data_IF_359463166561
#
_entry.id   IF_359463166561
#
_cell.length_a   1.000
_cell.length_b   1.000
_cell.length_c   1.000
_cell.angle_alpha   90.00
_cell.angle_beta   90.00
_cell.angle_gamma   90.00
#
_symmetry.space_group_name_H-M   'P 1'
#
loop_
_entity.id
_entity.type
_entity.pdbx_description
1 polymer ?
#
# COMPACT_ATOMS: atom_id res chain seq x y z
N UNK A 1 22.67 -1.74 -45.83
CA UNK A 1 23.76 -2.06 -44.57
C UNK A 1 23.66 -1.78 -43.54
N UNK A 2 22.63 -2.88 -42.60
CA UNK A 2 22.09 -2.48 -41.18
C UNK A 2 23.10 -2.82 -40.06
N UNK A 3 23.83 -1.88 -39.82
CA UNK A 3 24.60 -2.40 -38.82
C UNK A 3 24.10 -2.77 -37.36
N UNK A 4 24.32 -4.28 -36.89
CA UNK A 4 23.54 -4.80 -35.64
C UNK A 4 24.61 -3.79 -34.70
N UNK A 5 24.05 -2.83 -34.41
CA UNK A 5 23.95 -2.76 -33.30
C UNK A 5 23.70 -2.87 -31.54
N UNK A 6 24.53 -3.81 -31.49
CA UNK A 6 24.16 -4.25 -29.64
C UNK A 6 23.95 -3.29 -28.43
N UNK A 7 22.88 -2.99 -28.47
CA UNK A 7 22.44 -1.75 -27.69
C UNK A 7 22.99 -1.99 -26.18
N UNK A 8 23.69 -1.21 -25.90
CA UNK A 8 23.99 -1.68 -24.09
C UNK A 8 22.41 -1.09 -23.73
N UNK A 9 22.11 -1.71 -22.95
CA UNK A 9 20.35 -1.26 -21.84
C UNK A 9 21.45 0.19 -21.26
N UNK A 10 20.36 0.99 -21.19
CA UNK A 10 20.85 1.82 -20.27
C UNK A 10 21.46 0.76 -19.16
N UNK A 11 21.91 1.42 -17.98
CA UNK A 11 22.25 0.88 -17.03
C UNK A 11 21.36 0.35 -15.48
N UNK A 12 20.04 0.23 -15.81
CA UNK A 12 19.09 0.05 -14.91
C UNK A 12 19.28 -1.56 -15.16
N UNK A 13 20.40 -2.19 -14.96
CA UNK A 13 19.81 -3.87 -15.08
C UNK A 13 18.70 -4.16 -13.66
N UNK A 14 17.77 -4.37 -14.75
CA UNK A 14 16.55 -5.42 -14.06
C UNK A 14 17.80 -5.73 -12.58
N UNK A 15 17.90 -5.50 -11.95
CA UNK A 15 18.57 -6.02 -10.68
C UNK A 15 17.96 -7.52 -10.10
N UNK A 16 18.05 -8.11 -10.94
CA UNK A 16 17.11 -9.32 -9.72
C UNK A 16 17.57 -9.22 -8.55
N UNK A 17 16.31 -9.45 -7.70
CA UNK A 17 16.30 -9.53 -6.01
C UNK A 17 17.72 -10.61 -5.63
N UNK A 18 18.78 -10.28 -5.72
CA UNK A 18 19.61 -11.34 -5.07
C UNK A 18 19.37 -11.68 -3.29
N UNK A 19 18.52 -12.70 -3.13
CA UNK A 19 18.24 -12.88 -1.83
C UNK A 19 19.77 -12.79 -1.17
N UNK A 20 19.66 -12.34 0.03
CA UNK A 20 20.25 -12.81 0.97
C UNK A 20 20.33 -13.87 1.21
N UNK A 21 21.83 -14.47 0.78
CA UNK A 21 22.38 -16.03 1.12
C UNK A 21 22.14 -16.28 2.77
N UNK A 22 21.14 -16.86 2.37
CA UNK A 22 20.30 -17.64 3.91
C UNK A 22 22.00 -18.35 4.54
N UNK A 23 22.13 -17.17 6.00
CA UNK A 23 22.76 -18.04 7.01
C UNK A 23 21.82 -18.70 7.24
N UNK A 24 22.06 -20.01 7.42
CA UNK A 24 21.04 -20.90 8.12
C UNK A 24 20.69 -20.15 9.48
N UNK A 25 19.57 -19.92 9.60
CA UNK A 25 18.57 -18.88 10.84
C UNK A 25 17.87 -20.41 10.93
N UNK A 26 17.53 -20.44 12.11
CA UNK A 26 16.58 -21.48 12.84
C UNK A 26 15.00 -20.96 12.34
N UNK A 27 14.51 -21.77 11.94
CA UNK A 27 13.16 -20.72 11.55
C UNK A 27 12.60 -19.69 12.74
N UNK A 28 11.87 -18.70 12.33
CA UNK A 28 11.22 -18.27 13.77
C UNK A 28 10.35 -18.13 14.68
N UNK A 29 10.57 -18.54 16.23
CA UNK A 29 9.67 -19.45 17.19
C UNK A 29 8.00 -18.81 17.21
N UNK A 30 7.54 -17.61 16.42
CA UNK A 30 6.75 -16.82 16.49
C UNK A 30 6.84 -16.15 14.85
N UNK A 31 6.75 -16.83 13.61
CA UNK A 31 6.59 -16.24 12.66
C UNK A 31 5.22 -15.62 12.71
N UNK A 32 5.05 -14.49 11.60
CA UNK A 32 4.12 -13.90 11.03
C UNK A 32 4.34 -12.99 9.57
N UNK A 33 3.10 -13.74 8.35
CA UNK A 33 3.31 -13.11 7.26
C UNK A 33 2.50 -11.97 6.89
N UNK A 34 3.63 -11.13 6.47
CA UNK A 34 3.08 -10.29 5.51
C UNK A 34 2.77 -10.39 3.99
N UNK A 35 1.29 -10.95 3.60
CA UNK A 35 0.77 -10.88 2.18
C UNK A 35 0.27 -9.96 1.15
N UNK A 36 1.13 -9.79 0.61
CA UNK A 36 0.68 -8.60 -0.43
C UNK A 36 0.41 -9.29 -2.05
N UNK A 37 -0.86 -9.83 -2.32
CA UNK A 37 -1.57 -10.61 -3.79
C UNK A 37 -2.18 -8.74 -4.55
N UNK A 38 -1.05 -9.24 -5.57
CA UNK A 38 -1.52 -7.92 -6.79
C UNK A 38 -1.60 -8.85 -7.83
N UNK A 39 -2.36 -8.31 -9.31
CA UNK A 39 -2.25 -9.23 -10.39
C UNK A 39 -1.45 -9.37 -10.96
N UNK A 40 -0.01 -8.90 -11.07
CA UNK A 40 1.26 -9.61 -11.74
C UNK A 40 1.81 -10.09 -10.92
N UNK A 41 2.01 -9.82 -9.41
CA UNK A 41 3.36 -10.54 -8.38
C UNK A 41 2.30 -10.48 -6.90
N UNK A 42 2.79 -12.06 -6.79
CA UNK A 42 2.46 -12.20 -4.99
C UNK A 42 3.65 -11.93 -4.30
N UNK A 43 3.34 -11.39 -3.31
CA UNK A 43 4.87 -11.47 -2.15
C UNK A 43 4.71 -11.32 -0.97
N UNK A 44 5.75 -12.38 -0.26
CA UNK A 44 5.29 -12.56 1.51
C UNK A 44 6.89 -12.25 2.12
N UNK A 45 6.50 -11.66 2.87
CA UNK A 45 7.42 -11.14 3.66
C UNK A 45 6.86 -12.42 4.98
N UNK A 46 8.34 -12.51 5.48
CA UNK A 46 8.06 -13.49 7.44
C UNK A 46 8.53 -12.00 8.36
N UNK A 47 8.10 -11.68 9.21
CA UNK A 47 8.44 -11.32 10.34
C UNK A 47 8.81 -12.13 11.46
N UNK A 48 9.69 -11.84 12.21
CA UNK A 48 10.17 -12.60 13.69
C UNK A 48 9.28 -11.68 15.08
N UNK A 49 8.23 -11.93 15.60
CA UNK A 49 7.55 -11.17 16.49
C UNK A 49 8.30 -11.05 17.47
N UNK A 50 9.27 -12.06 17.94
CA UNK A 50 9.99 -12.04 19.09
C UNK A 50 11.13 -11.38 19.18
N UNK A 51 11.78 -11.38 18.62
CA UNK A 51 13.15 -9.88 18.02
C UNK A 51 12.72 -8.67 17.57
N UNK A 52 11.87 -7.96 18.45
CA UNK A 52 11.36 -6.66 18.25
C UNK A 52 12.40 -5.50 18.77
N UNK A 53 13.45 -6.30 19.73
CA UNK A 53 14.33 -5.05 19.65
C UNK A 53 15.20 -4.37 18.68
N UNK A 54 15.68 -2.83 18.83
CA UNK A 54 16.00 -1.86 17.46
C UNK A 54 16.84 -1.99 17.02
N UNK A 55 18.12 -3.04 17.16
CA UNK A 55 19.00 -4.04 16.62
C UNK A 55 18.78 -5.38 16.10
N UNK A 56 17.35 -5.78 15.84
CA UNK A 56 17.63 -7.15 15.60
C UNK A 56 16.74 -7.02 13.77
N UNK A 57 17.02 -8.20 13.24
CA UNK A 57 16.50 -8.04 12.02
C UNK A 57 15.09 -8.61 11.92
N UNK A 58 14.32 -7.56 11.95
CA UNK A 58 12.66 -7.79 11.98
C UNK A 58 12.30 -9.26 10.84
N UNK A 59 12.75 -8.51 9.92
CA UNK A 59 11.90 -9.43 8.56
C UNK A 59 13.26 -11.09 8.34
N UNK A 60 12.58 -11.64 8.87
CA UNK A 60 13.95 -12.69 8.58
C UNK A 60 13.60 -13.90 6.94
N UNK A 61 12.46 -13.44 6.42
CA UNK A 61 12.87 -13.96 5.25
C UNK A 61 11.60 -12.78 4.15
N UNK A 62 11.62 -13.66 2.76
CA UNK A 62 11.15 -12.98 2.10
C UNK A 62 11.20 -13.42 0.64
N UNK A 63 9.50 -13.34 -0.51
CA UNK A 63 9.51 -14.08 -1.75
C UNK A 63 8.56 -13.03 -2.45
N UNK A 64 8.73 -13.63 -3.64
CA UNK A 64 7.95 -13.22 -4.99
C UNK A 64 7.45 -14.21 -5.69
N UNK A 65 6.29 -14.33 -6.50
CA UNK A 65 5.93 -15.49 -7.81
C UNK A 65 4.89 -14.37 -8.43
N UNK A 66 4.96 -14.85 -9.63
CA UNK A 66 4.02 -14.21 -10.63
C UNK A 66 2.69 -14.90 -10.17
N UNK A 67 1.86 -13.90 -10.14
CA UNK A 67 0.32 -14.10 -9.64
C UNK A 67 0.10 -15.33 -10.84
N UNK A 68 -0.84 -16.10 -10.39
CA UNK A 68 -1.41 -17.07 -10.94
C UNK A 68 -3.26 -16.49 -10.40
N UNK A 69 -4.27 -16.75 -11.30
CA UNK A 69 -5.29 -17.52 -10.57
C UNK A 69 -6.13 -15.68 -10.00
N UNK A 70 -5.44 -14.32 -10.35
CA UNK A 70 -6.43 -13.06 -9.77
C UNK A 70 -6.23 -12.13 -11.10
N UNK A 71 -7.38 -11.07 -11.55
CA UNK A 71 -7.02 -10.61 -12.15
C UNK A 71 -7.90 -8.86 -11.73
N UNK A 72 -7.37 -7.60 -11.83
CA UNK A 72 -7.71 -6.73 -11.53
C UNK A 72 -8.16 -6.86 -10.16
N UNK A 73 -7.47 -7.41 -9.21
CA UNK A 73 -7.83 -7.88 -7.75
C UNK A 73 -9.04 -8.94 -7.84
N UNK A 74 -9.41 -9.17 -8.47
CA UNK A 74 -10.49 -10.37 -8.49
C UNK A 74 -10.35 -11.50 -8.43
N UNK A 75 -10.63 -12.75 -7.46
CA UNK A 75 -10.08 -13.81 -7.87
C UNK A 75 -10.37 -14.63 -8.96
N UNK A 76 -9.65 -15.18 -9.95
CA UNK A 76 -10.71 -15.48 -11.18
C UNK A 76 -10.01 -17.24 -10.80
N UNK A 77 -9.09 -17.70 -10.26
CA UNK A 77 -9.19 -19.15 -10.14
C UNK A 77 -8.48 -19.38 -8.81
N UNK A 78 -8.97 -19.60 -7.66
CA UNK A 78 -8.50 -20.23 -6.22
C UNK A 78 -7.76 -20.66 -5.95
N UNK A 79 -7.22 -22.04 -6.84
CA UNK A 79 -6.88 -23.10 -6.74
C UNK A 79 -5.18 -22.79 -7.18
N UNK A 80 -4.83 -21.75 -8.48
CA UNK A 80 -3.89 -21.25 -9.18
C UNK A 80 -3.71 -20.38 -8.20
N UNK A 81 -4.52 -19.36 -7.14
CA UNK A 81 -3.87 -18.67 -6.47
C UNK A 81 -3.30 -18.97 -5.46
N UNK A 82 -4.04 -19.76 -4.89
CA UNK A 82 -3.75 -20.95 -3.44
C UNK A 82 -2.36 -21.23 -3.54
N UNK A 83 -2.13 -22.11 -4.65
CA UNK A 83 -0.47 -22.02 -5.02
C UNK A 83 0.44 -21.89 -5.49
N UNK A 84 0.27 -20.06 -6.03
CA UNK A 84 0.91 -19.35 -5.74
C UNK A 84 1.37 -18.55 -4.77
N UNK A 85 0.23 -18.47 -3.30
CA UNK A 85 0.77 -18.20 -2.52
C UNK A 85 1.90 -19.20 -1.83
N UNK A 86 1.30 -20.38 -1.56
CA UNK A 86 2.10 -21.41 -0.97
C UNK A 86 3.03 -21.71 -1.55
N UNK A 87 3.69 -21.61 -2.33
CA UNK A 87 5.23 -21.80 -3.16
C UNK A 87 5.49 -20.21 -3.13
N UNK A 88 5.18 -19.29 -2.96
CA UNK A 88 5.75 -17.74 -2.62
C UNK A 88 6.13 -18.14 -0.81
N UNK A 89 5.09 -18.65 -0.05
CA UNK A 89 5.42 -19.15 1.42
C UNK A 89 6.69 -19.40 1.74
N UNK A 90 6.33 -21.06 1.24
CA UNK A 90 7.75 -21.88 1.44
C UNK A 90 9.16 -21.00 1.06
N UNK A 91 9.16 -20.35 -0.08
CA UNK A 91 10.20 -19.74 -0.69
C UNK A 91 10.56 -18.56 0.47
N UNK A 92 9.81 -17.93 0.98
CA UNK A 92 10.21 -16.76 2.05
C UNK A 92 10.55 -17.48 3.39
N UNK A 93 9.68 -18.60 3.98
CA UNK A 93 10.11 -19.51 4.84
C UNK A 93 11.76 -20.87 4.57
N UNK A 94 12.21 -20.32 3.29
CA UNK A 94 13.29 -21.65 3.13
C UNK A 94 12.93 -22.98 3.61
N UNK A 95 12.15 -22.81 3.32
CA UNK A 95 11.26 -24.81 3.51
C UNK A 95 10.49 -25.40 2.31
N UNK A 96 11.04 -26.86 2.17
CA UNK A 96 9.99 -27.11 1.46
C UNK A 96 8.88 -27.33 2.06
N UNK A 97 8.25 -27.55 3.01
CA UNK A 97 7.02 -27.85 3.78
C UNK A 97 6.51 -26.71 4.42
N UNK A 98 5.35 -26.55 4.45
CA UNK A 98 4.61 -25.64 5.75
C UNK A 98 3.38 -26.77 5.94
N UNK A 99 3.58 -27.08 7.62
CA UNK A 99 2.72 -28.23 8.47
C UNK A 99 2.04 -27.03 9.17
N UNK A 100 2.13 -26.13 9.85
CA UNK A 100 1.46 -25.07 10.63
C UNK A 100 0.76 -23.87 9.68
N UNK A 101 -0.34 -23.23 10.44
CA UNK A 101 -0.87 -22.16 9.91
C UNK A 101 0.11 -20.72 10.80
N UNK A 102 0.16 -20.26 9.60
CA UNK A 102 1.25 -18.57 10.32
C UNK A 102 0.12 -17.80 10.42
N UNK A 103 0.12 -16.89 11.29
CA UNK A 103 -0.62 -15.76 11.63
C UNK A 103 -0.46 -14.71 10.42
N UNK A 104 -0.93 -14.06 10.17
CA UNK A 104 -0.34 -12.66 9.02
C UNK A 104 -1.72 -11.57 8.68
N UNK A 105 -1.47 -10.38 7.87
CA UNK A 105 -2.31 -9.95 7.20
C UNK A 105 -1.94 -9.55 6.03
N UNK A 106 -3.15 -9.46 5.04
CA UNK A 106 -3.28 -9.54 4.06
C UNK A 106 -3.79 -8.37 2.93
N UNK A 107 -3.06 -7.58 2.05
CA UNK A 107 -2.98 -6.62 1.33
C UNK A 107 -4.92 -6.60 0.74
N UNK A 108 -5.54 -5.87 0.48
CA UNK A 108 -6.58 -6.18 -0.14
C UNK A 108 -6.72 -4.50 -1.15
N UNK A 109 -6.72 -4.63 -2.47
CA UNK A 109 -7.32 -3.95 -3.29
C UNK A 109 -7.42 -4.51 -4.48
N UNK A 110 -8.18 -3.67 -5.40
CA UNK A 110 -9.15 -4.01 -6.50
C UNK A 110 -10.26 -3.02 -6.56
N UNK A 111 -11.24 -3.03 -7.94
CA UNK A 111 -12.40 -1.88 -8.53
C UNK A 111 -13.41 -2.52 -7.26
N UNK A 112 -13.11 -4.03 -6.39
CA UNK A 112 -14.45 -3.86 -5.26
C UNK A 112 -13.86 -2.99 -4.12
N UNK A 113 -13.04 -2.49 -4.02
CA UNK A 113 -12.80 -1.42 -2.49
C UNK A 113 -13.43 0.30 -3.04
N UNK A 114 -13.89 0.35 -2.31
CA UNK A 114 -14.14 1.72 -2.14
C UNK A 114 -14.22 2.37 -0.96
N UNK A 115 -13.88 4.11 -0.90
CA UNK A 115 -13.40 5.04 0.40
C UNK A 115 -14.80 5.58 0.46
N UNK A 116 -15.33 5.90 1.43
CA UNK A 116 -16.35 7.33 1.88
C UNK A 116 -16.00 7.32 2.95
N UNK A 117 -16.56 8.82 3.02
CA UNK A 117 -16.15 9.97 4.00
C UNK A 117 -17.78 9.62 5.18
N UNK A 118 -17.37 9.45 6.29
CA UNK A 118 -18.54 9.31 7.15
C UNK A 118 -18.56 10.22 8.53
N UNK A 119 -19.89 10.61 8.99
CA UNK A 119 -19.65 11.41 9.97
C UNK A 119 -20.43 10.57 11.25
N UNK A 120 -20.14 10.62 12.36
CA UNK A 120 -20.50 9.90 13.58
C UNK A 120 -20.50 10.53 14.71
N UNK A 121 -21.25 10.55 15.60
CA UNK A 121 -21.62 10.89 17.01
C UNK A 121 -21.44 10.27 17.63
N UNK A 122 -19.79 10.74 18.97
CA UNK A 122 -19.62 9.75 19.78
C UNK A 122 -20.23 10.36 21.35
N UNK A 123 -20.57 9.76 22.34
CA UNK A 123 -21.18 10.16 23.24
C UNK A 123 -20.08 10.41 24.26
N UNK A 124 -20.19 11.06 24.98
CA UNK A 124 -19.40 11.34 26.21
C UNK A 124 -19.82 10.52 27.40
N UNK A 125 -18.68 10.49 28.62
CA UNK A 125 -19.50 9.51 29.58
C UNK A 125 -19.18 9.98 30.93
N UNK A 126 -18.86 11.17 30.42
CA UNK A 126 -18.93 12.23 31.57
C UNK A 126 -19.87 13.61 32.08
N UNK A 127 -20.42 13.70 33.14
CA UNK A 127 -21.15 14.79 33.08
C UNK A 127 -20.65 16.27 32.89
N UNK A 128 -19.11 16.63 32.96
CA UNK A 128 -18.83 17.77 32.58
C UNK A 128 -18.36 17.88 31.56
N UNK A 129 -18.72 17.75 30.28
CA UNK A 129 -18.37 18.03 28.83
C UNK A 129 -17.15 17.97 28.46
N UNK A 130 -16.42 17.53 29.33
CA UNK A 130 -15.01 18.22 29.24
C UNK A 130 -14.15 16.24 29.03
N UNK A 131 -13.85 16.41 27.34
CA UNK A 131 -13.16 15.31 26.35
C UNK A 131 -12.15 14.70 27.11
N UNK A 132 -12.18 13.34 27.37
CA UNK A 132 -11.04 12.61 27.69
C UNK A 132 -10.64 11.28 26.76
N UNK A 133 -8.86 11.39 26.64
CA UNK A 133 -8.81 9.96 26.25
C UNK A 133 -9.08 8.61 26.03
N UNK A 134 -10.70 8.04 27.42
CA UNK A 134 -11.35 7.24 27.78
C UNK A 134 -12.49 7.45 26.90
N UNK A 135 -12.98 8.65 26.69
CA UNK A 135 -14.14 9.09 25.62
C UNK A 135 -13.91 8.61 24.29
N UNK A 136 -12.82 9.08 23.77
CA UNK A 136 -11.85 8.38 22.32
C UNK A 136 -12.07 7.45 22.35
N UNK A 137 -11.16 6.36 22.88
CA UNK A 137 -11.06 5.23 23.18
C UNK A 137 -12.47 4.13 23.09
N UNK A 138 -12.92 4.22 24.04
CA UNK A 138 -14.05 3.60 24.32
C UNK A 138 -15.08 3.84 22.89
N UNK A 139 -15.16 4.70 22.26
CA UNK A 139 -15.96 4.74 21.30
C UNK A 139 -15.24 4.11 20.19
N UNK A 140 -14.09 4.09 20.18
CA UNK A 140 -13.07 3.36 19.53
C UNK A 140 -13.03 1.53 18.93
N UNK A 141 -13.52 1.45 20.72
CA UNK A 141 -13.47 -0.15 20.86
C UNK A 141 -14.87 -1.29 20.89
N UNK A 142 -16.17 -0.01 20.96
CA UNK A 142 -17.34 -1.03 20.52
C UNK A 142 -17.48 -1.09 19.52
N UNK A 143 -16.80 -0.91 18.77
CA UNK A 143 -17.48 -0.85 17.20
C UNK A 143 -16.68 -1.43 16.05
N UNK A 144 -15.82 -2.40 16.40
CA UNK A 144 -15.15 -2.99 15.53
C UNK A 144 -15.34 -4.99 15.91
N UNK A 145 -16.01 -5.07 16.70
CA UNK A 145 -16.45 -6.33 16.87
C UNK A 145 -17.36 -6.09 15.00
N UNK A 146 -17.06 -7.25 14.11
CA UNK A 146 -17.78 -7.65 12.98
C UNK A 146 -19.23 -6.88 13.44
N UNK A 147 -20.03 -5.94 12.94
CA UNK A 147 -21.30 -5.84 12.68
C UNK A 147 -20.79 -5.79 11.19
N UNK A 148 -21.03 -7.24 10.93
CA UNK A 148 -21.67 -7.48 9.47
C UNK A 148 -23.66 -7.16 10.28
N UNK A 149 -23.66 -5.44 9.28
CA UNK A 149 -25.06 -5.42 9.00
C UNK A 149 -25.43 -6.40 8.05
N UNK A 150 -25.86 -7.84 8.77
CA UNK A 150 -26.37 -8.71 8.07
C UNK A 150 -27.01 -8.70 6.52
N UNK A 151 -27.17 -7.09 6.32
CA UNK A 151 -27.72 -6.78 4.71
C UNK A 151 -26.98 -5.99 4.03
N UNK A 152 -25.41 -5.86 4.89
CA UNK A 152 -24.36 -4.98 4.21
C UNK A 152 -23.49 -6.34 3.09
N UNK A 153 -23.75 -6.05 1.81
CA UNK A 153 -22.93 -6.68 1.33
C UNK A 153 -20.88 -6.52 1.35
N UNK A 154 -21.10 -5.30 2.61
CA UNK A 154 -19.20 -5.01 1.96
C UNK A 154 -18.71 -5.20 3.75
N UNK A 155 -17.52 -5.26 3.57
CA UNK A 155 -16.73 -5.09 5.11
C UNK A 155 -15.79 -4.19 4.92
N UNK A 156 -15.75 -3.78 5.84
CA UNK A 156 -14.46 -2.42 6.30
C UNK A 156 -13.11 -3.11 6.38
N UNK A 157 -12.25 -2.32 5.61
CA UNK A 157 -11.21 -3.03 5.73
C UNK A 157 -10.48 -1.93 6.53
N UNK A 158 -10.20 -0.58 5.94
CA UNK A 158 -9.68 0.44 7.12
C UNK A 158 -10.71 1.28 7.18
N UNK A 159 -10.20 2.41 8.58
CA UNK A 159 -10.82 3.41 8.89
C UNK A 159 -9.75 4.57 9.45
N UNK A 160 -9.91 5.53 8.77
CA UNK A 160 -8.83 6.90 9.14
C UNK A 160 -9.50 7.96 9.60
N UNK A 161 -9.11 8.39 10.94
CA UNK A 161 -9.41 9.57 11.39
C UNK A 161 -9.07 10.87 10.66
N UNK A 162 -10.25 12.03 10.37
CA UNK A 162 -9.86 13.10 9.80
C UNK A 162 -9.79 14.25 10.66
N UNK A 163 -11.24 14.13 11.47
CA UNK A 163 -11.44 15.01 12.54
C UNK A 163 -12.37 15.54 13.70
N UNK A 164 -12.44 15.86 14.68
CA UNK A 164 -13.83 15.45 15.20
C UNK A 164 -14.56 16.99 15.11
N UNK A 165 -15.40 17.10 15.36
CA UNK A 165 -16.57 18.23 15.08
C UNK A 165 -17.18 18.54 16.40
N UNK A 166 -16.75 19.62 17.15
CA UNK A 166 -17.03 19.98 18.76
C UNK A 166 -18.78 20.95 18.44
N UNK A 167 -19.33 20.94 19.15
CA UNK A 167 -20.88 21.47 18.98
C UNK A 167 -20.99 22.18 17.86
N UNK A 168 -21.24 21.16 16.45
CA UNK A 168 -21.48 21.63 15.21
C UNK A 168 -20.44 22.55 14.59
N UNK A 169 -19.65 23.36 14.84
CA UNK A 169 -19.06 24.57 14.22
C UNK A 169 -17.24 24.07 14.40
N UNK A 170 -16.49 23.53 15.56
CA UNK A 170 -15.36 23.91 15.24
C UNK A 170 -14.32 22.06 15.15
N UNK A 171 -13.88 22.51 14.28
CA UNK A 171 -13.40 20.87 13.57
C UNK A 171 -11.99 20.84 14.12
N UNK A 172 -11.51 19.83 14.81
CA UNK A 172 -10.71 19.90 15.22
C UNK A 172 -9.58 18.37 15.61
N UNK A 173 -8.29 18.43 15.61
CA UNK A 173 -7.74 17.13 15.32
C UNK A 173 -7.36 16.22 16.50
N UNK A 174 -7.28 17.02 17.28
CA UNK A 174 -7.13 16.62 19.08
C UNK A 174 -8.59 17.26 19.53
N UNK A 175 -9.35 16.55 20.29
CA UNK A 175 -10.39 17.20 20.97
C UNK A 175 -10.08 16.91 22.16
N UNK A 176 -9.29 16.31 22.83
CA UNK A 176 -9.04 15.83 24.35
C UNK A 176 -8.19 17.20 25.37
N UNK A 177 -8.81 17.87 26.47
CA UNK A 177 -9.29 18.14 27.48
C UNK A 177 -9.94 19.77 26.95
N UNK A 178 -10.75 19.71 25.72
CA UNK A 178 -12.01 20.59 25.20
C UNK A 178 -13.46 20.56 25.83
N UNK A 179 -13.66 21.82 25.77
CA UNK A 179 -15.15 21.33 26.15
C UNK A 179 -16.40 21.39 24.81
N UNK A 180 -16.95 20.18 24.95
CA UNK A 180 -17.83 19.98 24.17
C UNK A 180 -19.74 19.47 24.84
N UNK A 181 -20.67 19.66 24.56
CA UNK A 181 -22.14 19.02 24.48
C UNK A 181 -22.33 17.77 23.50
N UNK A 182 -21.87 18.43 22.35
CA UNK A 182 -21.88 17.72 20.99
C UNK A 182 -20.76 17.28 20.15
N UNK A 183 -20.33 16.09 20.27
CA UNK A 183 -18.46 15.61 19.14
C UNK A 183 -19.23 14.68 18.72
N UNK A 184 -18.73 14.77 17.18
CA UNK A 184 -18.76 13.75 16.24
C UNK A 184 -17.53 13.83 15.53
N UNK A 185 -16.86 12.69 15.15
CA UNK A 185 -16.01 12.44 14.60
C UNK A 185 -15.86 12.08 12.93
N UNK A 186 -15.36 12.57 12.12
CA UNK A 186 -15.16 12.78 10.75
C UNK A 186 -14.21 11.38 10.54
N UNK A 187 -14.49 10.57 9.95
CA UNK A 187 -13.90 9.49 9.18
C UNK A 187 -13.54 8.95 7.84
N UNK A 188 -12.71 8.69 7.35
CA UNK A 188 -12.78 8.20 6.26
C UNK A 188 -12.77 6.62 5.98
N UNK A 189 -13.83 6.57 5.60
CA UNK A 189 -14.03 4.25 5.51
C UNK A 189 -13.62 3.56 4.51
N UNK A 190 -12.81 2.79 4.23
CA UNK A 190 -12.49 1.67 3.07
C UNK A 190 -13.51 0.99 3.56
N UNK A 191 -13.69 0.28 2.59
CA UNK A 191 -14.65 -1.24 2.87
C UNK A 191 -14.64 -2.05 0.83
N UNK A 192 -14.36 -3.05 1.44
CA UNK A 192 -14.77 -4.08 -0.13
C UNK A 192 -15.74 -5.16 0.25
N UNK A 193 -15.90 -5.50 -1.13
CA UNK A 193 -16.97 -6.76 -1.09
C UNK A 193 -17.02 -7.82 -0.44
N UNK A 194 -17.66 -8.55 0.10
CA UNK A 194 -17.48 -9.64 1.18
C UNK A 194 -16.95 -10.90 0.41
N UNK A 195 -17.56 -11.08 -0.86
CA UNK A 195 -17.19 -12.28 -1.42
C UNK A 195 -15.92 -12.19 -2.07
N UNK A 196 -15.76 -10.89 -2.29
CA UNK A 196 -13.91 -11.13 -2.84
C UNK A 196 -12.68 -11.08 -2.02
N UNK A 197 -13.04 -9.86 -1.33
CA UNK A 197 -12.35 -10.55 0.49
C UNK A 197 -12.42 -11.67 0.76
N UNK A 198 -13.83 -12.64 1.17
CA UNK A 198 -13.42 -13.73 1.89
C UNK A 198 -13.03 -15.00 0.53
N UNK A 199 -12.76 -14.82 -0.30
CA UNK A 199 -12.10 -15.79 -1.80
C UNK A 199 -10.82 -15.26 -1.40
N UNK A 200 -10.38 -14.24 -1.17
CA UNK A 200 -8.45 -14.22 -1.10
C UNK A 200 -7.98 -14.46 0.37
N UNK A 201 -8.81 -14.50 1.57
CA UNK A 201 -9.24 -15.10 2.70
C UNK A 201 -8.48 -16.42 2.85
N UNK A 202 -9.67 -17.25 1.94
CA UNK A 202 -9.78 -18.39 1.40
C UNK A 202 -8.37 -19.39 0.66
N UNK A 203 -8.03 -18.71 -0.40
CA UNK A 203 -6.46 -18.67 -1.05
C UNK A 203 -5.56 -18.64 0.13
N UNK A 204 -5.51 -17.41 0.63
CA UNK A 204 -4.87 -17.38 2.28
C UNK A 204 -4.46 -18.40 3.47
N UNK A 205 -5.70 -18.97 3.31
CA UNK A 205 -5.72 -20.44 4.33
C UNK A 205 -5.68 -21.62 3.48
N UNK A 206 -5.78 -21.77 2.61
CA UNK A 206 -5.37 -22.89 1.64
C UNK A 206 -3.83 -23.03 1.59
N UNK A 207 -3.09 -22.10 1.64
CA UNK A 207 -1.75 -21.56 1.69
C UNK A 207 -0.93 -21.72 3.18
N UNK A 208 -1.86 -22.24 4.00
CA UNK A 208 -1.42 -22.26 5.50
C UNK A 208 -1.43 -20.69 6.12
N UNK A 209 -2.17 -19.60 5.49
CA UNK A 209 -2.27 -18.20 6.28
C UNK A 209 -3.20 -18.23 7.06
N UNK A 210 -2.85 -18.28 7.91
CA UNK A 210 -4.00 -17.33 8.85
C UNK A 210 -4.58 -16.07 9.27
N UNK A 211 -5.38 -15.84 8.08
CA UNK A 211 -5.94 -14.27 7.95
C UNK A 211 -6.02 -13.28 9.30
N UNK A 212 -5.47 -12.61 9.94
CA UNK A 212 -5.45 -11.82 11.28
C UNK A 212 -6.49 -10.60 11.03
N UNK A 213 -5.66 -9.89 9.98
CA UNK A 213 -6.14 -8.71 9.83
C UNK A 213 -5.59 -8.36 8.01
N UNK A 214 -6.43 -7.29 7.73
CA UNK A 214 -6.71 -6.19 6.16
C UNK A 214 -6.25 -4.94 5.94
N UNK A 215 -5.67 -4.99 5.10
CA UNK A 215 -4.78 -3.86 4.90
C UNK A 215 -5.18 -3.19 3.22
N UNK A 216 -5.81 -1.52 3.40
CA UNK A 216 -6.00 -1.48 1.72
C UNK A 216 -4.59 -0.98 1.71
N UNK A 217 -4.26 -1.28 0.16
CA UNK A 217 -3.11 -1.47 -0.78
C UNK A 217 -2.70 -0.37 -0.84
N UNK A 218 -3.19 0.91 -1.60
CA UNK A 218 -2.97 2.20 -1.77
C UNK A 218 -2.58 3.21 -0.26
N UNK A 219 -3.35 2.75 1.27
CA UNK A 219 -2.54 3.20 1.97
C UNK A 219 -1.62 2.36 2.63
N UNK A 220 -1.63 1.41 2.37
CA UNK A 220 -0.03 0.92 2.75
C UNK A 220 1.08 1.37 2.13
N UNK A 221 0.63 1.52 0.60
CA UNK A 221 1.93 1.95 -0.52
C UNK A 221 2.30 3.31 -0.25
N UNK A 222 1.03 4.22 0.09
CA UNK A 222 1.16 5.42 0.44
C UNK A 222 2.15 5.79 1.44
N UNK A 223 1.71 4.90 2.78
CA UNK A 223 3.17 4.77 4.16
C UNK A 223 4.22 4.36 4.24
N UNK A 224 4.53 3.79 2.99
CA UNK A 224 6.44 3.60 2.61
C UNK A 224 6.53 4.54 1.57
N UNK A 225 5.62 5.65 1.26
CA UNK A 225 6.12 6.51 -0.02
C UNK A 225 6.73 8.32 0.35
N UNK A 226 5.80 8.23 1.93
CA UNK A 226 5.76 9.49 2.86
C UNK A 226 6.93 9.52 2.86
N UNK A 227 7.19 11.09 2.74
CA UNK A 227 8.27 11.54 3.60
C UNK A 227 8.28 12.44 5.07
N UNK A 228 8.71 11.64 6.09
CA UNK A 228 7.66 12.30 7.10
C UNK A 228 8.89 13.66 7.49
N UNK A 229 9.14 14.10 6.47
CA UNK A 229 9.66 15.70 6.45
C UNK A 229 8.67 16.71 5.63
N UNK A 230 7.52 16.47 5.08
CA UNK A 230 6.55 17.47 4.22
C UNK A 230 5.37 17.08 5.48
N UNK A 231 5.46 17.16 6.38
CA UNK A 231 4.07 17.03 7.34
C UNK A 231 2.80 17.66 7.36
N UNK A 232 3.06 18.71 5.97
CA UNK A 232 1.92 19.56 5.67
C UNK A 232 1.16 20.07 4.52
N UNK A 233 1.46 19.50 3.94
CA UNK A 233 1.15 19.65 2.32
C UNK A 233 0.31 18.21 1.65
N UNK A 234 -0.95 18.59 0.79
CA UNK A 234 -2.02 18.15 0.43
C UNK A 234 -1.00 17.45 -0.49
N UNK A 235 -1.53 15.69 -0.37
CA UNK A 235 -0.60 14.97 -1.52
C UNK A 235 -1.49 14.32 -1.85
N UNK A 236 -1.30 13.44 -3.02
CA UNK A 236 -2.02 12.07 -3.91
C UNK A 236 -0.74 11.63 -3.83
N UNK A 237 -0.89 10.47 -3.42
CA UNK A 237 -0.06 8.78 -3.85
C UNK A 237 -1.21 7.97 -4.53
N UNK A 238 -0.21 7.81 -5.74
CA UNK A 238 -1.16 6.75 -6.89
C UNK A 238 -0.35 5.48 -7.32
N UNK A 239 -0.71 4.37 -7.03
CA UNK A 239 -0.04 3.33 -7.16
C UNK A 239 -0.68 2.77 -8.11
N UNK A 240 0.35 2.75 -9.18
CA UNK A 240 0.34 2.16 -10.27
C UNK A 240 0.95 0.76 -10.54
N UNK A 241 -0.51 -0.49 -10.13
CA UNK A 241 -0.09 -1.60 -9.66
C UNK A 241 -0.10 -2.55 -11.41
N UNK A 242 -0.04 -3.72 -11.73
CA UNK A 242 -0.52 -4.48 -12.91
C UNK A 242 -1.64 -4.45 -13.18
N UNK A 243 -2.51 -4.66 -12.39
CA UNK A 243 -4.30 -4.68 -12.60
C UNK A 243 -5.01 -3.48 -12.37
N UNK A 244 -4.21 -2.68 -11.36
CA UNK A 244 -5.35 -1.10 -10.55
C UNK A 244 -4.17 -0.36 -10.16
N UNK A 245 -4.76 0.65 -10.34
CA UNK A 245 -3.84 1.85 -10.02
C UNK A 245 -4.71 2.56 -8.82
N UNK A 246 -4.18 2.16 -7.28
CA UNK A 246 -4.68 2.70 -6.35
C UNK A 246 -4.42 4.27 -5.95
N UNK A 247 -5.50 5.06 -5.74
CA UNK A 247 -5.22 6.44 -5.67
C UNK A 247 -5.50 7.02 -3.78
N UNK A 248 -5.01 7.21 -3.09
CA UNK A 248 -4.73 7.79 -1.69
C UNK A 248 -4.85 9.30 -1.49
N UNK A 249 -5.42 10.44 -0.92
CA UNK A 249 -5.60 11.81 -0.92
C UNK A 249 -5.38 11.77 0.29
N UNK A 250 -4.53 13.16 0.77
CA UNK A 250 -4.12 13.36 2.44
C UNK A 250 -3.98 14.57 1.97
N UNK A 251 -4.83 15.00 2.97
CA UNK A 251 -4.98 16.74 3.94
C UNK A 251 -4.32 16.62 4.99
N UNK A 252 -3.17 17.48 5.45
CA UNK A 252 -2.62 17.53 6.98
C UNK A 252 -2.77 16.49 7.55
N UNK A 253 -1.93 15.34 6.49
CA UNK A 253 -1.54 14.05 6.97
C UNK A 253 -2.82 12.56 7.44
N UNK A 254 -3.86 13.20 6.85
CA UNK A 254 -5.21 12.68 7.12
C UNK A 254 -5.84 11.86 5.88
N UNK A 255 -6.10 11.07 5.62
CA UNK A 255 -6.83 10.07 4.61
C UNK A 255 -7.61 11.04 3.72
N UNK A 256 -8.01 11.82 2.92
CA UNK A 256 -9.66 12.17 2.95
C UNK A 256 -10.30 11.51 1.76
N UNK A 257 -9.68 10.86 0.79
CA UNK A 257 -10.05 9.91 -0.05
C UNK A 257 -9.24 8.85 -0.59
N UNK A 258 -9.80 7.83 -0.99
CA UNK A 258 -9.36 6.63 -1.66
C UNK A 258 -10.48 5.96 -3.17
N UNK A 259 -9.67 5.59 -3.84
CA UNK A 259 -10.45 4.84 -4.70
C UNK A 259 -9.38 4.15 -5.62
N UNK A 260 -10.18 3.30 -6.22
CA UNK A 260 -8.82 2.32 -7.16
C UNK A 260 -9.95 1.67 -8.35
N UNK A 261 -8.88 2.60 -9.71
CA UNK A 261 -9.26 2.38 -10.89
C UNK A 261 -8.97 0.86 -12.06
N UNK A 262 -9.40 -0.14 -12.26
CA UNK A 262 -9.09 -1.30 -12.64
C UNK A 262 -8.91 -1.34 -14.05
N UNK A 263 -7.33 -0.35 -13.93
CA UNK A 263 -6.50 0.00 -14.88
C UNK A 263 -5.22 0.13 -14.38
N UNK A 264 -4.11 -0.36 -15.54
CA UNK A 264 -2.70 -0.86 -14.30
C UNK A 264 -1.83 -0.85 -15.55
N UNK A 265 -0.88 -1.88 -15.32
CA UNK A 265 0.16 -2.38 -16.39
C UNK A 265 -0.72 -3.18 -17.47
N UNK A 266 -1.08 -3.78 -16.52
CA UNK A 266 -1.81 -5.08 -18.28
C UNK A 266 -2.58 -4.23 -19.26
N UNK A 267 -3.26 -3.02 -18.98
CA UNK A 267 -3.82 -2.41 -19.99
C UNK A 267 -2.86 -2.13 -21.32
N UNK A 268 -1.68 -1.47 -21.17
CA UNK A 268 -0.48 -0.95 -21.69
C UNK A 268 0.29 -2.54 -22.61
N UNK A 269 0.27 -3.29 -22.17
CA UNK A 269 0.70 -4.45 -22.64
C UNK A 269 -0.31 -5.15 -23.63
N UNK A 270 -1.54 -5.11 -23.11
CA UNK A 270 -2.87 -5.58 -23.75
C UNK A 270 -2.74 -4.76 -25.17
N UNK A 271 -2.80 -2.85 -24.71
CA UNK A 271 -2.82 -2.44 -26.19
C UNK A 271 -1.86 -2.64 -27.62
N UNK A 272 -0.35 -3.14 -26.89
CA UNK A 272 0.53 -3.37 -27.97
C UNK A 272 0.42 -4.92 -28.46
N UNK A 273 -0.10 -5.83 -27.72
CA UNK A 273 -0.68 -7.22 -27.95
C UNK A 273 -1.82 -6.90 -29.12
N UNK A 274 -2.59 -5.71 -28.87
CA UNK A 274 -3.77 -5.96 -30.09
C UNK A 274 -3.01 -5.17 -31.16
N UNK A 275 -2.17 -4.17 -30.72
CA UNK A 275 -1.92 -3.28 -32.24
C UNK A 275 -1.09 -3.82 -33.01
N UNK A 276 -0.32 -4.95 -32.70
CA UNK A 276 0.38 -5.63 -33.12
C UNK A 276 0.23 -7.09 -33.59
N UNK A 277 -0.77 -7.71 -33.03
CA UNK A 277 -1.69 -9.04 -33.12
C UNK A 277 -0.80 -10.21 -32.56
N UNK A 278 0.21 -9.59 -31.63
CA UNK A 278 0.94 -10.84 -30.92
C UNK A 278 0.76 -11.25 -29.34
N UNK A 279 1.14 -12.30 -28.71
CA UNK A 279 0.61 -12.51 -27.58
C UNK A 279 1.10 -11.90 -26.53
N UNK A 280 0.06 -11.35 -25.29
CA UNK A 280 0.43 -10.57 -24.10
C UNK A 280 1.72 -11.16 -23.31
N UNK A 281 2.23 -12.32 -23.73
CA UNK A 281 3.78 -12.53 -23.12
C UNK A 281 4.84 -12.01 -24.05
N UNK A 282 4.72 -11.69 -25.33
CA UNK A 282 5.54 -11.12 -26.14
C UNK A 282 5.06 -9.83 -25.92
N UNK A 283 4.25 -8.93 -25.39
CA UNK A 283 3.31 -7.66 -25.43
C UNK A 283 4.39 -7.35 -23.96
N UNK A 284 4.10 -8.05 -23.40
CA UNK A 284 4.64 -7.34 -21.93
C UNK A 284 5.77 -7.62 -21.87
N UNK A 285 6.93 -8.63 -22.29
CA UNK A 285 8.24 -8.29 -22.89
C UNK A 285 8.53 -7.30 -23.55
N UNK A 286 7.94 -6.75 -24.32
CA UNK A 286 8.37 -5.67 -25.12
C UNK A 286 7.95 -4.62 -24.09
N UNK A 287 6.78 -4.15 -23.71
CA UNK A 287 6.65 -3.09 -22.69
C UNK A 287 7.88 -2.69 -21.70
N UNK A 288 8.21 -4.11 -21.40
CA UNK A 288 9.57 -3.87 -19.98
C UNK A 288 10.55 -3.46 -20.84
N UNK A 289 11.27 -3.61 -21.97
CA UNK A 289 12.55 -3.91 -22.60
C UNK A 289 12.44 -2.15 -23.22
N UNK A 290 11.08 -1.73 -23.96
CA UNK A 290 10.93 -0.63 -25.08
C UNK A 290 10.26 0.06 -24.44
N UNK A 291 8.98 -0.14 -24.08
CA UNK A 291 8.11 0.88 -23.05
C UNK A 291 8.64 2.14 -22.71
N UNK A 292 8.49 3.15 -23.58
CA UNK A 292 8.92 4.59 -23.06
C UNK A 292 7.88 5.45 -23.47
N UNK A 293 7.39 6.76 -22.14
CA UNK A 293 6.43 7.70 -23.25
C UNK A 293 7.14 8.75 -23.16
N UNK A 294 8.70 8.74 -23.48
CA UNK A 294 8.80 10.05 -23.78
C UNK A 294 9.71 9.67 -25.66
N UNK A 295 8.33 10.11 -26.38
CA UNK A 295 9.05 9.85 -27.65
C UNK A 295 10.19 10.25 -28.36
N UNK A 296 10.61 11.58 -27.97
CA UNK A 296 11.59 12.48 -28.47
C UNK A 296 13.32 11.66 -28.11
N UNK A 297 12.76 10.31 -26.77
CA UNK A 297 13.85 9.75 -26.23
C UNK A 297 14.36 8.11 -26.57
N UNK A 298 13.22 7.65 -27.82
CA UNK A 298 13.50 6.38 -28.35
C UNK A 298 14.25 7.00 -29.83
N UNK A 299 14.91 6.06 -30.25
CA UNK A 299 15.61 5.71 -31.54
C UNK A 299 14.64 5.76 -32.63
N UNK A 300 14.13 6.50 -33.26
CA UNK A 300 13.85 7.02 -34.47
C UNK A 300 13.94 5.92 -35.56
N UNK A 301 14.70 4.85 -35.51
CA UNK A 301 15.23 4.17 -36.66
C UNK A 301 15.30 3.27 -35.79
N UNK A 302 15.01 2.86 -34.41
CA UNK A 302 15.27 1.48 -34.41
C UNK A 302 13.87 0.46 -34.65
N UNK A 303 13.96 -0.65 -35.02
CA UNK A 303 13.01 -1.49 -35.33
C UNK A 303 12.74 -2.87 -34.59
N UNK A 304 11.63 -3.55 -34.09
CA UNK A 304 11.88 -4.75 -34.01
C UNK A 304 11.50 -5.73 -34.66
N UNK A 305 12.03 -6.99 -34.28
CA UNK A 305 11.70 -7.90 -35.47
C UNK A 305 10.89 -8.80 -34.35
N UNK A 306 9.50 -9.32 -34.42
CA UNK A 306 8.47 -9.68 -33.51
C UNK A 306 8.47 -11.10 -34.27
N UNK A 307 8.38 -12.32 -33.88
CA UNK A 307 7.68 -14.24 -34.35
C UNK A 307 6.44 -14.26 -34.27
N UNK A 308 5.62 -14.11 -35.25
CA UNK A 308 4.05 -14.19 -34.79
C UNK A 308 3.96 -15.77 -34.48
N UNK A 309 4.80 -16.40 -35.57
CA UNK A 309 4.59 -18.38 -35.80
C UNK A 309 6.15 -18.16 -36.20
N UNK A 310 6.39 -20.14 -36.21
CA UNK A 310 7.69 -20.31 -37.06
C UNK A 310 7.77 -19.52 -38.12
N UNK A 311 7.43 -19.27 -39.19
CA UNK A 311 7.83 -18.79 -40.54
C UNK A 311 7.44 -16.90 -40.82
N UNK A 312 6.79 -16.35 -39.36
CA UNK A 312 5.94 -14.95 -39.63
C UNK A 312 7.11 -13.95 -38.59
N UNK A 313 7.51 -13.40 -39.23
CA UNK A 313 8.05 -12.22 -38.61
C UNK A 313 7.56 -11.00 -39.04
N UNK A 314 7.48 -9.81 -38.46
CA UNK A 314 6.71 -8.54 -38.48
C UNK A 314 8.15 -7.51 -38.01
N UNK A 315 7.86 -6.88 -38.25
CA UNK A 315 8.91 -5.37 -38.00
C UNK A 315 8.38 -4.40 -37.48
N UNK A 316 8.21 -3.98 -36.60
CA UNK A 316 7.75 -3.01 -35.31
C UNK A 316 8.47 -1.66 -34.95
N UNK A 317 8.13 -0.65 -35.82
CA UNK A 317 9.10 0.55 -35.20
C UNK A 317 9.11 0.52 -33.70
N UNK A 318 9.88 0.96 -33.13
CA UNK A 318 9.95 1.13 -31.57
C UNK A 318 9.40 2.12 -31.46
N UNK A 319 9.02 3.32 -32.42
CA UNK A 319 8.58 4.79 -32.07
C UNK A 319 6.83 4.18 -31.78
N UNK A 320 6.05 3.30 -32.52
CA UNK A 320 4.95 3.16 -32.53
C UNK A 320 4.51 2.58 -31.34
N UNK A 321 5.53 1.56 -30.87
CA UNK A 321 5.46 1.07 -29.06
C UNK A 321 5.38 2.21 -28.29
N UNK A 322 6.43 3.19 -28.09
CA UNK A 322 6.32 4.30 -27.57
C UNK A 322 5.02 5.30 -27.78
N UNK A 323 4.50 5.27 -29.15
CA UNK A 323 3.40 5.80 -29.12
C UNK A 323 1.71 5.57 -28.45
N UNK A 324 1.92 4.24 -28.47
CA UNK A 324 0.97 3.73 -27.75
C UNK A 324 1.16 3.40 -26.32
N UNK A 325 2.09 3.64 -25.64
CA UNK A 325 2.17 3.39 -24.04
C UNK A 325 2.19 5.05 -23.93
N UNK A 326 2.58 5.84 -24.40
CA UNK A 326 2.18 7.52 -24.51
C UNK A 326 0.76 7.64 -24.54
N UNK A 327 0.14 7.04 -25.59
CA UNK A 327 -1.46 7.78 -25.23
C UNK A 327 -2.02 6.52 -24.30
N UNK A 328 -1.62 5.75 -23.65
CA UNK A 328 -2.20 4.58 -22.95
C UNK A 328 -2.34 5.58 -21.54
N UNK A 329 -0.71 6.12 -21.28
CA UNK A 329 -0.21 6.76 -19.89
C UNK A 329 -1.01 8.31 -19.28
N UNK A 330 -1.65 9.03 -20.98
CA UNK A 330 -1.97 9.85 -21.01
C UNK A 330 -3.52 9.62 -20.54
N UNK A 331 -4.00 8.68 -21.13
CA UNK A 331 -6.10 7.97 -20.49
C UNK A 331 -6.08 7.84 -19.35
N UNK A 332 -4.96 7.14 -18.87
CA UNK A 332 -4.60 6.80 -16.89
C UNK A 332 -4.46 8.26 -16.58
N UNK A 333 -3.77 8.99 -16.77
CA UNK A 333 -3.61 10.38 -16.14
C UNK A 333 -4.81 10.77 -16.46
N UNK A 334 -5.51 11.59 -17.18
CA UNK A 334 -7.08 11.82 -17.44
C UNK A 334 -7.80 11.57 -16.53
N UNK A 335 -7.98 9.85 -16.68
CA UNK A 335 -8.88 9.16 -15.51
C UNK A 335 -8.77 9.65 -14.18
N UNK A 336 -7.84 9.66 -13.59
CA UNK A 336 -7.06 10.02 -12.17
C UNK A 336 -7.38 11.62 -12.10
N UNK A 337 -7.22 12.44 -13.14
CA UNK A 337 -7.58 13.82 -13.02
C UNK A 337 -9.23 13.92 -12.93
N UNK A 338 -9.75 12.88 -13.77
CA UNK A 338 -11.47 12.97 -13.31
C UNK A 338 -11.97 12.59 -11.67
N UNK A 339 -10.81 11.48 -11.37
CA UNK A 339 -10.95 11.14 -9.73
C UNK A 339 -10.53 12.48 -8.95
N UNK A 340 -9.99 12.82 -9.59
CA UNK A 340 -9.46 14.31 -8.08
C UNK A 340 -10.70 15.13 -8.27
N UNK A 341 -10.80 15.40 -9.06
CA UNK A 341 -12.08 16.65 -9.51
C UNK A 341 -13.43 16.18 -8.63
N UNK A 342 -13.62 14.88 -9.09
CA UNK A 342 -14.65 14.41 -8.19
C UNK A 342 -14.82 14.15 -6.57
N UNK A 343 -13.62 14.05 -6.35
CA UNK A 343 -13.61 14.07 -5.01
C UNK A 343 -13.60 15.96 -4.15
N UNK A 344 -13.55 16.64 -5.23
CA UNK A 344 -14.07 17.99 -4.42
C UNK A 344 -13.03 18.46 -3.73
N UNK A 345 -11.37 17.89 -3.88
CA UNK A 345 -10.24 18.19 -3.06
C UNK A 345 -9.62 18.80 -4.18
N UNK A 346 -9.35 20.35 -3.39
CA UNK A 346 -9.15 21.27 -4.07
C UNK A 346 -7.35 21.71 -3.14
N UNK A 347 -6.03 22.09 -3.78
CA UNK A 347 -4.93 22.79 -2.99
C UNK A 347 -4.02 21.38 -2.96
N UNK A 348 -4.24 19.70 -3.87
CA UNK A 348 -3.20 19.55 -4.08
C UNK A 348 -1.83 20.34 -4.14
N UNK A 349 -0.87 20.19 -3.85
CA UNK A 349 0.91 20.54 -4.26
C UNK A 349 1.22 19.28 -5.10
N UNK A 350 1.38 18.17 -4.32
CA UNK A 350 2.14 17.11 -4.89
C UNK A 350 1.60 15.86 -5.36
N UNK A 351 2.20 14.85 -6.33
CA UNK A 351 1.57 13.85 -6.66
C UNK A 351 2.98 12.32 -6.16
N UNK A 352 2.89 11.96 -5.94
CA UNK A 352 3.78 10.43 -5.22
C UNK A 352 3.35 9.51 -6.46
N UNK A 353 3.62 8.61 -7.39
CA UNK A 353 4.10 7.90 -7.97
C UNK A 353 4.77 6.71 -7.51
N UNK A 354 4.17 5.75 -7.56
CA UNK A 354 4.48 4.39 -7.31
C UNK A 354 3.97 3.10 -7.60
N UNK A 355 4.55 1.90 -7.34
CA UNK A 355 3.73 0.53 -8.03
C UNK A 355 4.76 -0.11 -9.35
N UNK A 356 4.18 -1.09 -9.69
CA UNK A 356 5.22 -1.84 -10.70
C UNK A 356 5.67 -0.78 -11.98
N UNK A 357 3.79 -0.39 -12.28
CA UNK A 357 3.89 0.11 -13.54
C UNK A 357 4.52 1.59 -13.48
N UNK A 358 4.79 2.57 -12.27
CA UNK A 358 5.06 3.85 -12.31
C UNK A 358 6.51 3.95 -12.86
N UNK A 359 7.31 2.84 -12.95
CA UNK A 359 8.38 2.43 -13.67
C UNK A 359 8.45 2.68 -15.11
N UNK A 360 7.43 2.63 -15.84
CA UNK A 360 7.32 3.47 -17.41
C UNK A 360 8.31 4.60 -17.43
N UNK A 361 9.46 4.37 -18.23
CA UNK A 361 10.04 5.97 -18.37
C UNK A 361 9.49 7.40 -19.21
N UNK A 362 9.24 8.07 -18.43
CA UNK A 362 8.58 9.06 -18.57
C UNK A 362 7.07 9.71 -18.51
N UNK A 363 6.81 8.27 -17.44
CA UNK A 363 5.17 8.32 -17.11
C UNK A 363 5.30 9.57 -15.88
N UNK A 364 5.83 10.10 -15.42
CA UNK A 364 6.15 10.77 -14.40
C UNK A 364 5.61 12.36 -15.02
N UNK A 365 6.27 12.53 -15.87
CA UNK A 365 5.94 13.93 -16.80
C UNK A 365 4.67 13.96 -17.40
N UNK A 366 4.17 12.83 -18.07
CA UNK A 366 2.44 12.94 -18.64
C UNK A 366 1.81 12.88 -17.15
N UNK A 367 1.82 12.55 -16.06
CA UNK A 367 1.61 12.85 -14.82
C UNK A 367 1.76 14.08 -14.45
N UNK A 368 2.30 14.72 -14.41
CA UNK A 368 2.94 16.21 -13.91
C UNK A 368 2.07 17.10 -14.49
N UNK A 369 2.07 16.81 -16.27
CA UNK A 369 1.63 17.39 -16.80
C UNK A 369 -0.32 17.95 -16.75
N UNK A 370 -0.38 16.56 -16.84
CA UNK A 370 -1.94 16.58 -16.90
C UNK A 370 -2.95 16.52 -15.71
N UNK A 371 -2.03 16.74 -14.46
CA UNK A 371 -2.61 16.41 -12.94
C UNK A 371 -2.38 18.23 -12.56
N UNK A 372 -1.32 18.82 -13.77
CA UNK A 372 -0.56 20.23 -13.03
C UNK A 372 0.06 19.96 -11.51
N UNK A 373 0.38 18.54 -11.35
CA UNK A 373 1.18 18.94 -9.75
C UNK A 373 2.78 18.24 -9.72
N UNK A 374 3.35 18.70 -8.93
CA UNK A 374 4.70 18.29 -9.08
C UNK A 374 4.80 16.61 -8.73
N UNK A 375 5.27 15.63 -9.78
CA UNK A 375 5.20 14.55 -9.65
C UNK A 375 6.03 14.08 -9.44
N UNK A 376 6.65 12.78 -8.63
CA UNK A 376 7.66 12.22 -7.99
C UNK A 376 7.67 10.92 -8.77
N UNK A 377 8.12 10.08 -8.53
CA UNK A 377 8.35 8.54 -8.39
C UNK A 377 9.23 8.30 -7.30
N UNK A 378 8.03 7.76 -6.86
CA UNK A 378 8.74 7.78 -5.10
C UNK A 378 9.04 5.69 -5.34
N UNK A 379 10.19 5.57 -4.35
CA UNK A 379 10.55 4.41 -4.05
C UNK A 379 10.09 4.42 -2.63
N UNK A 380 10.03 3.00 -1.85
CA UNK A 380 9.46 2.63 -0.41
C UNK A 380 10.69 3.24 0.87
N UNK A 381 10.00 3.87 1.46
CA UNK A 381 11.30 4.84 2.91
C UNK A 381 11.90 3.68 2.58
N UNK A 382 13.68 3.84 2.43
CA UNK A 382 14.60 2.96 3.27
C UNK A 382 14.41 3.38 4.93
N UNK A 383 14.27 2.41 5.80
CA UNK A 383 13.73 1.82 7.38
C UNK A 383 15.46 0.85 7.38
N UNK A 384 15.43 1.12 9.04
CA UNK A 384 16.42 0.41 9.33
C UNK A 384 16.88 -1.15 9.04
N UNK A 385 15.44 -1.80 9.45
CA UNK A 385 15.10 -2.98 9.57
C UNK A 385 14.72 -3.94 8.04
N UNK A 386 15.01 -2.84 7.12
CA UNK A 386 14.98 -3.19 5.57
C UNK A 386 16.61 -2.58 4.79
N UNK A 387 17.76 -3.72 5.06
CA UNK A 387 18.76 -2.73 4.18
C UNK A 387 18.62 -3.06 2.91
N UNK A 388 18.79 -1.66 2.45
CA UNK A 388 18.42 -1.39 1.20
C UNK A 388 18.49 -1.95 -0.34
N UNK A 389 18.81 -3.00 -0.77
CA UNK A 389 19.63 -3.25 -2.31
C UNK A 389 17.99 -3.72 -2.70
N UNK A 390 16.81 -3.47 -1.94
CA UNK A 390 14.94 -4.15 -2.59
C UNK A 390 14.36 -2.88 -2.82
N UNK A 391 15.00 -1.95 -2.89
CA UNK A 391 13.96 -0.90 -2.71
C UNK A 391 13.32 -0.56 -4.20
N UNK A 392 12.44 -0.94 -4.71
CA UNK A 392 11.54 -1.06 -5.97
C UNK A 392 10.04 -0.22 -5.62
N UNK A 393 9.59 0.56 -6.43
CA UNK A 393 8.07 0.84 -6.27
C UNK A 393 7.09 -0.19 -6.70
N UNK A 394 7.49 -1.52 -6.90
CA UNK A 394 6.60 -2.29 -6.78
C UNK A 394 6.41 -3.22 -5.50
N UNK A 395 7.62 -3.06 -4.87
CA UNK A 395 7.02 -3.67 -3.38
C UNK A 395 6.34 -2.51 -2.40
N UNK A 396 6.22 -1.46 -2.69
CA UNK A 396 5.31 -0.28 -1.98
C UNK A 396 4.19 -0.93 -0.67
N UNK A 397 3.63 -1.49 -1.27
CA UNK A 397 2.46 -2.16 -0.38
C UNK A 397 3.04 -3.20 0.55
N UNK A 398 3.77 -3.87 0.37
CA UNK A 398 4.93 -4.75 1.35
C UNK A 398 5.12 -3.92 2.29
N UNK A 399 6.58 -3.06 1.63
CA UNK A 399 6.89 -2.14 2.56
C UNK A 399 5.78 -1.49 3.90
N UNK A 400 4.82 -0.85 2.96
CA UNK A 400 3.58 0.39 3.83
C UNK A 400 3.37 -0.57 5.11
N UNK A 401 2.52 -1.93 4.57
CA UNK A 401 1.97 -3.16 5.38
C UNK A 401 3.59 -3.40 6.57
N UNK A 402 4.01 -3.39 6.59
CA UNK A 402 5.46 -4.21 7.73
C UNK A 402 5.81 -2.66 8.21
N UNK A 403 5.37 -1.71 7.68
CA UNK A 403 5.85 -0.22 8.57
C UNK A 403 4.59 -0.18 9.76
N UNK A 404 3.42 -0.10 8.80
CA UNK A 404 2.34 -0.61 9.88
C UNK A 404 2.37 -0.87 10.90
N UNK A 405 2.73 -2.53 11.08
CA UNK A 405 2.76 -3.50 12.02
C UNK A 405 3.87 -2.97 12.82
N UNK A 406 5.06 -2.60 12.10
CA UNK A 406 6.22 -2.05 13.58
C UNK A 406 5.64 -0.64 13.59
N UNK A 407 5.28 0.30 13.53
CA UNK A 407 4.87 1.63 14.38
C UNK A 407 3.28 1.06 15.15
N UNK A 408 2.94 0.21 14.76
CA UNK A 408 1.82 0.00 15.97
C UNK A 408 1.91 -0.67 17.22
N UNK A 409 3.98 -1.19 17.05
CA UNK A 409 4.29 -1.82 18.25
C UNK A 409 4.04 -1.89 19.85
N UNK A 410 3.85 -0.40 20.42
CA UNK A 410 3.85 -0.63 21.46
C UNK A 410 2.71 -1.06 22.82
N UNK A 411 2.04 -1.55 21.41
CA UNK A 411 0.60 -2.31 21.56
C UNK A 411 0.16 -4.02 21.60
N UNK A 412 1.26 -4.00 20.41
CA UNK A 412 1.34 -5.15 20.25
C UNK A 412 1.77 -6.66 21.42
N UNK A 413 2.83 -6.18 22.48
CA UNK A 413 3.47 -6.95 23.52
C UNK A 413 2.58 -7.43 24.69
N UNK A 414 1.49 -6.57 24.69
CA UNK A 414 0.03 -7.02 25.62
C UNK A 414 -1.21 -7.48 24.91
N UNK A 415 -1.04 -8.50 23.80
CA UNK A 415 -2.62 -8.19 23.17
C UNK A 415 -2.33 -10.19 22.72
N UNK A 416 -3.56 -10.44 22.97
CA UNK A 416 -3.85 -12.38 22.88
C UNK A 416 -3.97 -12.12 21.54
N UNK A 417 -4.08 -12.94 21.08
CA UNK A 417 -4.26 -13.57 18.74
C UNK A 417 -5.73 -12.82 18.75
N UNK A 418 -6.19 -12.84 19.20
CA UNK A 418 -7.61 -12.88 18.85
C UNK A 418 -7.97 -10.72 18.93
N UNK A 419 -6.81 -10.68 18.95
CA UNK A 419 -7.06 -8.99 19.19
C UNK A 419 -6.76 -8.01 18.43
N UNK A 420 -5.81 -8.51 17.46
CA UNK A 420 -5.18 -7.85 15.88
C UNK A 420 -6.07 -6.84 14.95
N UNK A 421 -7.37 -7.16 15.14
CA UNK A 421 -8.66 -5.70 14.81
C UNK A 421 -8.54 -4.60 15.68
N UNK A 422 -8.18 -4.68 16.91
CA UNK A 422 -7.47 -3.33 17.48
C UNK A 422 -6.01 -2.66 16.98
N UNK A 423 -5.25 -3.44 16.36
CA UNK A 423 -3.80 -2.83 15.94
C UNK A 423 -3.92 -1.97 14.66
N UNK A 424 -5.05 -2.54 13.51
CA UNK A 424 -5.22 -1.81 12.52
C UNK A 424 -5.52 -0.42 12.37
N UNK A 425 -6.18 -0.27 13.83
CA UNK A 425 -7.18 1.00 14.47
C UNK A 425 -6.38 2.11 14.88
N UNK A 426 -5.36 1.53 15.61
CA UNK A 426 -4.38 2.51 16.57
C UNK A 426 -3.26 3.09 15.83
N UNK A 427 -2.78 2.54 14.90
CA UNK A 427 -1.83 3.16 13.76
C UNK A 427 -2.13 4.82 13.22
N UNK A 428 -3.52 5.13 13.55
CA UNK A 428 -4.87 5.80 13.17
C UNK A 428 -4.35 6.98 14.50
N UNK A 429 -3.67 7.22 15.29
CA UNK A 429 -3.36 8.43 15.81
C UNK A 429 -2.22 8.94 15.50
N UNK A 430 -2.39 10.53 15.18
CA UNK A 430 -1.68 11.14 14.93
C UNK A 430 -0.06 11.18 16.19
N UNK A 431 1.10 11.28 15.49
CA UNK A 431 2.17 10.99 16.47
C UNK A 431 1.96 11.81 17.75
N UNK A 432 1.39 11.44 19.05
CA UNK A 432 1.84 12.54 20.11
C UNK A 432 3.07 11.64 20.70
N UNK A 433 3.61 10.93 20.29
CA UNK A 433 4.86 10.06 20.69
C UNK A 433 5.94 10.78 20.98
N UNK A 434 6.52 11.92 20.15
CA UNK A 434 7.60 12.95 20.97
C UNK A 434 7.74 13.99 21.42
N UNK A 435 6.55 14.26 22.02
CA UNK A 435 6.61 15.22 23.47
C UNK A 435 6.17 14.47 24.70
N UNK A 436 5.59 13.28 24.88
CA UNK A 436 5.68 12.67 26.17
C UNK A 436 7.30 12.33 27.11
N UNK A 437 8.19 12.64 26.32
CA UNK A 437 9.57 11.84 27.37
C UNK A 437 10.02 13.01 27.25
N UNK A 438 9.43 14.49 27.17
CA UNK A 438 9.74 16.07 27.32
C UNK A 438 9.25 16.57 29.18
N UNK A 439 7.73 15.77 28.88
CA UNK A 439 6.45 16.43 30.30
C UNK A 439 7.55 15.33 31.08
N UNK A 440 7.37 13.58 30.90
CA UNK A 440 7.95 12.69 32.06
C UNK A 440 9.08 13.06 32.73
N UNK A 441 10.45 14.08 32.55
CA UNK A 441 11.74 14.26 32.80
C UNK A 441 10.99 15.87 33.69
N UNK A 442 10.01 16.29 33.28
CA UNK A 442 9.29 17.28 34.32
C UNK A 442 8.75 17.58 35.37
N UNK A 443 8.18 15.88 35.55
CA UNK A 443 7.36 15.81 36.26
C UNK A 443 8.03 14.83 37.78
N UNK A 444 9.75 14.70 37.29
CA UNK A 444 10.56 13.61 38.24
C UNK A 444 11.42 14.92 39.22
N UNK A 445 10.89 16.10 39.50
CA UNK A 445 11.44 16.96 40.72
C UNK A 445 10.63 17.14 41.71
N UNK A 446 11.38 16.51 42.38
CA UNK A 446 10.39 16.19 44.15
C UNK A 446 10.24 17.81 44.82
N UNK A 447 8.98 18.64 44.68
CA UNK A 447 8.89 19.42 45.38
C UNK A 447 8.63 19.18 46.40
N UNK A 448 9.34 19.12 47.46
CA UNK A 448 9.44 18.94 48.81
C UNK A 448 10.55 19.52 49.83
N UNK A 449 10.79 20.44 50.02
CA UNK A 449 11.27 20.77 51.33
C UNK A 449 11.36 22.31 51.46
N UNK A 450 10.98 22.95 52.37
CA UNK A 450 11.28 23.92 53.39
C UNK A 450 9.86 24.90 54.05
N UNK A 451 9.11 24.49 54.51
CA UNK A 451 8.60 25.56 55.34
C UNK A 451 8.18 25.09 56.68
N UNK A 452 9.41 24.90 57.77
CA UNK A 452 9.23 25.19 59.48
C UNK A 452 10.25 25.68 59.78
N UNK A 453 10.27 26.28 60.61
CA UNK A 453 10.74 27.34 61.60
C UNK A 453 11.13 28.90 61.04
N UNK A 454 10.43 29.99 61.95
CA UNK A 454 10.21 30.63 62.84
C UNK A 454 9.29 31.20 62.74
#
# INVERSE_FOLDING_TARGET
MAKNIEFKPSNRSLIKPIMPESKSQLAPNKPYAVLDVGSTKTAVAILNMEEMDENSQLVYGYATNKTKGITKGKVTNLDHLSNTISETLKKALNSSEVTKEIPGILSISGSHVKGVNEIESLTLNNSHGVITFEDINKNNTNKYGYKNNPHSSRRIINEHHISYILDGEHAVINPIGMHSQDIKIKKHVISGDISEIEKLELAAKKAHILVEGLVHGGTASSLATQNTSSKNDNLITIDIGGGTTDISIYESNCLVYSSVLPLGGFNFSNDISIAFGIDYTQAESIKIKYGLTDIYKSSVLETLKINLDDDNIIEVPVLDVCQIMKERAQELAALIHMEIESSGITNLKTCNLTGGSSQIEGIDKIFSKTLQLKTNLCLPNEKEYFKSRYLSPEYSTLFGMITQIIESKPKLLNIHPNNFEKLTQMSKLPIINKTSTRLKKLIKKPYLKSVRGK
#
